data_IF_285266006701
#
_entry.id   IF_285266006701
#
_cell.length_a   1.000
_cell.length_b   1.000
_cell.length_c   1.000
_cell.angle_alpha   90.00
_cell.angle_beta   90.00
_cell.angle_gamma   90.00
#
_symmetry.space_group_name_H-M   'P 1'
#
loop_
_entity.id
_entity.type
_entity.pdbx_description
1 polymer ?
#
# COMPACT_ATOMS: atom_id res chain seq x y z
N UNK A 1 41.84 38.29 -22.89
CA UNK A 1 41.55 39.10 -22.24
C UNK A 1 41.23 38.36 -20.94
N UNK A 2 41.79 39.15 -19.87
CA UNK A 2 42.37 39.02 -18.54
C UNK A 2 41.64 39.84 -17.48
N UNK A 3 42.03 39.51 -16.25
CA UNK A 3 41.88 40.17 -14.80
C UNK A 3 40.36 39.58 -14.00
N UNK A 4 39.71 38.92 -13.43
CA UNK A 4 40.51 39.48 -12.37
C UNK A 4 39.66 40.82 -11.00
N UNK A 5 38.74 40.62 -10.33
CA UNK A 5 38.68 41.54 -9.08
C UNK A 5 38.57 40.97 -7.95
N UNK A 6 39.12 41.35 -6.86
CA UNK A 6 39.46 40.92 -5.34
C UNK A 6 38.60 41.68 -4.59
N UNK A 7 38.16 41.30 -2.99
CA UNK A 7 38.39 42.41 -1.94
C UNK A 7 37.04 43.07 -2.18
N UNK A 8 36.35 42.87 -0.46
CA UNK A 8 36.41 43.85 0.58
C UNK A 8 36.34 42.85 1.75
N UNK A 9 37.00 42.87 2.67
CA UNK A 9 37.15 42.52 4.13
C UNK A 9 36.90 43.34 4.88
N UNK A 10 36.38 43.13 5.92
CA UNK A 10 36.52 43.78 7.40
C UNK A 10 35.29 44.94 7.01
N UNK A 11 34.41 45.10 8.63
CA UNK A 11 34.94 44.84 9.94
C UNK A 11 33.85 45.05 10.26
N UNK A 12 33.49 44.18 11.75
CA UNK A 12 32.94 44.98 13.11
C UNK A 12 33.42 44.06 14.33
N UNK A 13 34.05 44.78 15.15
CA UNK A 13 34.94 44.06 16.30
C UNK A 13 34.55 44.22 17.41
N UNK A 14 34.87 42.89 18.06
CA UNK A 14 35.12 43.16 19.29
C UNK A 14 35.48 41.72 20.40
N UNK A 15 37.36 41.74 20.49
CA UNK A 15 38.05 42.40 22.11
C UNK A 15 37.74 40.46 22.16
N UNK A 16 38.75 40.10 22.82
CA UNK A 16 40.03 39.42 23.90
C UNK A 16 39.16 39.34 25.39
N UNK A 17 39.47 37.53 25.11
CA UNK A 17 39.41 38.05 26.37
C UNK A 17 38.39 37.56 27.42
N UNK A 18 37.83 36.08 28.11
CA UNK A 18 38.08 35.47 29.59
C UNK A 18 36.51 34.50 29.46
N UNK A 19 37.68 33.28 29.91
CA UNK A 19 36.77 32.35 30.56
C UNK A 19 35.52 31.88 30.71
N UNK A 20 34.86 32.28 29.11
CA UNK A 20 33.24 31.79 29.11
C UNK A 20 33.45 30.50 28.49
N UNK A 21 33.48 29.44 29.24
CA UNK A 21 32.95 28.73 30.15
C UNK A 21 32.25 27.53 29.54
N UNK A 22 32.53 26.46 28.95
CA UNK A 22 32.02 25.40 28.30
C UNK A 22 30.87 24.76 28.24
N UNK A 23 30.09 25.48 29.79
CA UNK A 23 28.62 25.83 29.74
C UNK A 23 27.70 25.83 28.88
N UNK A 24 28.21 27.58 27.83
CA UNK A 24 27.61 27.57 26.56
C UNK A 24 27.78 26.61 25.26
N UNK A 25 28.86 26.22 25.57
CA UNK A 25 28.98 25.54 24.20
C UNK A 25 28.03 23.84 24.54
N UNK A 26 27.95 23.75 25.39
CA UNK A 26 27.07 22.47 26.18
C UNK A 26 25.55 22.60 25.81
N UNK A 27 25.04 24.00 26.37
CA UNK A 27 23.57 24.52 25.95
C UNK A 27 23.31 24.72 25.01
N UNK A 28 24.33 24.91 23.68
CA UNK A 28 23.88 24.90 22.41
C UNK A 28 23.75 23.64 21.79
N UNK A 29 24.90 22.65 22.36
CA UNK A 29 25.07 21.24 22.04
C UNK A 29 23.65 20.50 22.35
N UNK A 30 23.26 21.09 23.30
CA UNK A 30 21.78 20.54 23.99
C UNK A 30 20.57 20.80 23.48
N UNK A 31 20.41 22.48 22.51
CA UNK A 31 19.59 22.44 21.85
C UNK A 31 19.94 21.72 20.45
N UNK A 32 20.73 21.52 19.89
CA UNK A 32 21.24 21.23 18.41
C UNK A 32 20.10 19.36 19.04
N UNK A 33 20.16 19.10 20.07
CA UNK A 33 20.17 17.45 20.31
C UNK A 33 18.16 17.23 20.09
N UNK A 34 17.92 18.46 20.52
CA UNK A 34 16.07 18.10 20.80
C UNK A 34 15.40 18.02 18.67
N UNK A 35 16.35 18.66 18.13
CA UNK A 35 15.21 18.91 16.77
C UNK A 35 15.60 17.40 15.68
N UNK A 36 16.58 16.15 16.51
CA UNK A 36 16.63 15.40 15.56
C UNK A 36 15.86 14.32 16.06
N UNK A 37 14.76 14.54 16.51
CA UNK A 37 13.37 12.79 16.96
C UNK A 37 12.56 13.56 15.51
N UNK A 38 12.88 13.72 14.80
CA UNK A 38 12.39 13.65 13.35
C UNK A 38 12.69 12.57 12.73
N UNK A 39 12.40 11.26 12.21
CA UNK A 39 13.45 10.07 11.20
C UNK A 39 11.64 10.42 10.15
N UNK A 40 11.77 10.85 9.63
CA UNK A 40 10.99 10.44 8.12
C UNK A 40 11.18 8.97 7.55
N UNK A 41 10.51 7.91 8.08
CA UNK A 41 10.34 6.93 7.52
C UNK A 41 10.14 7.12 5.89
N UNK A 42 11.43 6.85 5.28
CA UNK A 42 11.50 7.09 3.89
C UNK A 42 10.47 5.85 3.50
N UNK A 43 9.94 5.93 2.52
CA UNK A 43 8.92 5.49 1.91
C UNK A 43 10.09 3.62 1.47
N UNK A 44 10.33 3.23 2.03
CA UNK A 44 10.82 1.98 1.73
C UNK A 44 10.29 0.76 0.60
N UNK A 45 10.77 0.30 -0.16
CA UNK A 45 9.95 -0.07 -1.07
C UNK A 45 9.22 -1.35 -0.93
N UNK A 46 7.92 -0.84 -1.03
CA UNK A 46 7.01 -1.58 -0.81
C UNK A 46 6.52 -2.90 -0.28
N UNK A 47 6.76 -3.14 1.05
CA UNK A 47 5.71 -3.65 1.62
C UNK A 47 4.45 -3.13 1.79
N UNK A 48 3.50 -3.97 1.22
CA UNK A 48 1.78 -3.29 1.27
C UNK A 48 1.36 -2.95 2.54
N UNK A 49 0.89 -1.93 2.64
CA UNK A 49 0.06 -1.79 3.94
C UNK A 49 -1.03 -2.29 4.22
N UNK A 50 -0.78 -3.93 4.17
CA UNK A 50 -2.00 -4.82 4.58
C UNK A 50 -3.20 -4.78 5.66
N UNK A 51 -3.28 -3.38 5.56
CA UNK A 51 -4.53 -2.96 6.72
C UNK A 51 -5.83 -3.45 6.21
N UNK A 52 -6.09 -4.82 6.63
CA UNK A 52 -7.33 -4.99 6.11
C UNK A 52 -8.38 -4.67 6.79
N UNK A 53 -9.42 -4.00 6.58
CA UNK A 53 -10.17 -3.25 6.75
C UNK A 53 -11.29 -4.44 7.08
N UNK A 54 -11.95 -5.32 8.61
CA UNK A 54 -13.11 -5.92 8.68
C UNK A 54 -13.97 -5.76 7.92
N UNK A 55 -14.56 -4.21 8.57
CA UNK A 55 -15.45 -3.35 7.97
C UNK A 55 -15.46 -3.82 6.37
N UNK A 56 -14.83 -3.76 5.83
CA UNK A 56 -15.03 -3.73 4.05
C UNK A 56 -15.19 -5.07 4.15
N UNK A 57 -14.24 -5.91 4.76
CA UNK A 57 -14.29 -7.41 3.77
C UNK A 57 -15.80 -8.40 4.22
N UNK A 58 -16.42 -7.58 5.73
CA UNK A 58 -17.69 -8.28 6.00
C UNK A 58 -18.49 -7.70 4.80
N UNK A 59 -18.53 -6.10 4.35
CA UNK A 59 -19.17 -5.58 3.57
C UNK A 59 -19.09 -7.03 1.88
N UNK A 60 -18.01 -6.50 1.79
CA UNK A 60 -18.05 -7.82 0.16
C UNK A 60 -18.27 -9.25 0.47
N UNK A 61 -18.08 -9.67 1.66
CA UNK A 61 -18.08 -11.31 1.58
C UNK A 61 -20.44 -11.21 1.60
N UNK A 62 -20.68 -10.12 2.50
CA UNK A 62 -21.87 -10.06 2.46
C UNK A 62 -22.71 -9.90 1.00
N UNK A 63 -22.25 -9.34 0.23
CA UNK A 63 -22.57 -8.55 -0.59
C UNK A 63 -22.30 -9.55 -1.86
N UNK A 64 -21.38 -10.46 -2.02
CA UNK A 64 -20.86 -11.47 -2.87
C UNK A 64 -22.26 -12.89 -2.60
N UNK A 65 -21.90 -13.02 -1.29
CA UNK A 65 -22.89 -14.26 -0.71
C UNK A 65 -24.17 -14.08 -0.48
N UNK A 66 -25.08 -12.62 -1.12
CA UNK A 66 -26.30 -12.39 -0.49
C UNK A 66 -27.36 -13.54 -1.83
N UNK A 67 -28.33 -13.82 -1.51
CA UNK A 67 -29.51 -14.54 -2.04
C UNK A 67 -29.63 -14.16 -3.36
N UNK A 68 -29.97 -12.75 -3.40
CA UNK A 68 -29.72 -11.89 -4.60
C UNK A 68 -28.30 -11.92 -5.52
N UNK A 69 -27.62 -12.60 -5.72
CA UNK A 69 -26.48 -13.06 -6.41
C UNK A 69 -26.76 -14.33 -6.70
N UNK A 70 -27.59 -15.35 -6.85
CA UNK A 70 -28.49 -16.48 -6.94
C UNK A 70 -27.52 -17.33 -7.23
N UNK A 71 -26.30 -17.44 -6.83
CA UNK A 71 -25.19 -18.11 -7.28
C UNK A 71 -24.47 -18.22 -8.04
N UNK A 72 -23.11 -18.36 -8.59
CA UNK A 72 -21.99 -17.76 -9.07
C UNK A 72 -21.16 -18.80 -10.23
N UNK A 73 -22.43 -19.88 -10.37
CA UNK A 73 -21.82 -20.71 -11.43
C UNK A 73 -21.45 -19.95 -12.80
N UNK A 74 -19.72 -20.79 -13.24
CA UNK A 74 -19.26 -20.03 -14.08
C UNK A 74 -19.99 -20.16 -15.58
N UNK A 75 -19.75 -18.86 -16.33
CA UNK A 75 -20.65 -18.65 -17.79
C UNK A 75 -22.01 -18.33 -17.41
N UNK A 76 -22.90 -18.18 -16.43
CA UNK A 76 -24.22 -17.66 -16.00
C UNK A 76 -24.29 -16.56 -15.99
N UNK A 77 -25.58 -15.67 -16.05
CA UNK A 77 -25.98 -14.48 -16.01
C UNK A 77 -25.53 -13.91 -14.33
N UNK A 78 -25.34 -14.41 -13.40
CA UNK A 78 -25.80 -14.17 -12.09
C UNK A 78 -23.78 -14.15 -11.24
N UNK A 79 -22.85 -14.92 -12.64
CA UNK A 79 -21.48 -14.77 -12.32
C UNK A 79 -21.20 -13.37 -13.11
N UNK A 80 -21.69 -12.88 -14.12
CA UNK A 80 -21.68 -11.68 -14.38
C UNK A 80 -21.80 -10.50 -13.57
N UNK A 81 -23.16 -10.61 -13.06
CA UNK A 81 -23.68 -9.64 -12.18
C UNK A 81 -22.47 -9.02 -10.83
N UNK A 82 -22.09 -10.71 -10.36
CA UNK A 82 -21.11 -10.80 -9.78
C UNK A 82 -19.42 -9.97 -9.52
N UNK A 83 -19.18 -9.99 -11.07
CA UNK A 83 -17.43 -9.49 -11.84
C UNK A 83 -18.37 -8.29 -12.41
N UNK A 84 -19.60 -7.76 -12.58
CA UNK A 84 -19.91 -6.43 -12.71
C UNK A 84 -19.32 -5.32 -11.02
N UNK A 85 -20.01 -6.25 -10.11
CA UNK A 85 -19.96 -5.45 -8.65
C UNK A 85 -18.26 -5.59 -8.67
N UNK A 86 -17.58 -6.42 -8.48
CA UNK A 86 -15.94 -6.51 -8.29
C UNK A 86 -15.25 -5.08 -9.27
N UNK A 87 -15.71 -5.19 -10.36
CA UNK A 87 -15.13 -3.96 -11.53
C UNK A 87 -15.77 -2.87 -10.51
N UNK A 88 -17.14 -2.47 -9.83
CA UNK A 88 -17.18 -1.07 -9.57
C UNK A 88 -16.35 -0.87 -8.27
N UNK A 89 -16.02 -2.12 -7.59
CA UNK A 89 -15.28 -1.90 -6.48
C UNK A 89 -13.90 -1.31 -6.82
N UNK A 90 -13.55 -1.68 -7.63
CA UNK A 90 -11.69 -1.63 -8.31
C UNK A 90 -12.11 -0.11 -9.03
N UNK A 91 -13.21 0.49 -9.54
CA UNK A 91 -13.41 1.41 -10.11
C UNK A 91 -13.18 2.77 -8.72
N UNK A 92 -14.06 2.61 -7.85
CA UNK A 92 -14.13 3.35 -6.07
C UNK A 92 -12.66 3.08 -5.85
N UNK A 93 -11.37 2.12 -5.80
CA UNK A 93 -10.62 1.87 -4.97
C UNK A 93 -9.87 2.59 -6.45
N UNK A 94 -9.63 3.42 -7.46
CA UNK A 94 -8.45 3.63 -8.83
C UNK A 94 -7.97 2.81 -9.05
N UNK A 95 -8.16 1.74 -9.00
CA UNK A 95 -7.29 0.52 -9.88
C UNK A 95 -7.59 1.17 -11.48
N UNK A 96 -6.51 1.00 -12.27
CA UNK A 96 -6.31 0.72 -13.74
C UNK A 96 -6.66 -0.50 -13.74
N UNK A 97 -7.20 -0.75 -15.55
CA UNK A 97 -7.90 -2.18 -16.08
C UNK A 97 -6.70 -2.75 -16.16
N UNK A 98 -6.90 -4.12 -16.11
CA UNK A 98 -5.26 -5.10 -16.59
C UNK A 98 -5.78 -5.79 -17.98
N UNK A 99 -7.27 -5.74 -18.37
CA UNK A 99 -7.91 -6.42 -19.58
C UNK A 99 -8.62 -5.33 -20.20
N UNK A 100 -9.61 -5.35 -20.89
CA UNK A 100 -10.53 -4.20 -21.65
C UNK A 100 -11.76 -4.48 -20.52
N UNK A 101 -11.53 -3.40 -19.99
CA UNK A 101 -12.81 -2.99 -19.63
C UNK A 101 -13.06 -3.80 -18.46
N UNK A 102 -11.56 -4.04 -17.82
CA UNK A 102 -11.49 -5.00 -16.48
C UNK A 102 -11.91 -6.42 -16.46
N UNK A 103 -12.00 -7.15 -18.38
CA UNK A 103 -12.94 -7.84 -18.11
C UNK A 103 -11.73 -9.02 -19.32
N UNK A 104 -11.51 -10.44 -18.41
CA UNK A 104 -10.49 -11.39 -19.09
C UNK A 104 -11.48 -12.69 -19.34
N UNK A 105 -11.45 -12.61 -20.47
CA UNK A 105 -12.62 -13.34 -20.93
C UNK A 105 -12.04 -14.89 -21.40
N UNK A 106 -12.49 -16.09 -20.67
CA UNK A 106 -12.15 -17.48 -21.33
C UNK A 106 -13.56 -18.45 -21.23
N UNK A 107 -12.98 -19.32 -22.27
CA UNK A 107 -14.20 -20.19 -22.27
C UNK A 107 -14.43 -21.00 -21.13
N UNK A 108 -15.68 -21.20 -20.66
CA UNK A 108 -16.04 -22.37 -19.65
C UNK A 108 -16.23 -23.77 -20.41
N UNK A 109 -15.40 -24.56 -19.86
CA UNK A 109 -16.14 -26.14 -20.13
C UNK A 109 -17.18 -26.48 -19.26
N UNK A 110 -17.95 -27.23 -19.45
CA UNK A 110 -18.44 -27.79 -18.79
C UNK A 110 -18.08 -29.26 -18.84
N UNK A 111 -17.47 -29.65 -17.36
CA UNK A 111 -16.78 -30.88 -17.50
C UNK A 111 -17.99 -31.29 -16.83
N UNK A 112 -18.55 -32.78 -17.18
CA UNK A 112 -20.03 -33.21 -16.46
C UNK A 112 -19.61 -34.06 -15.62
N UNK A 113 -19.87 -33.51 -14.26
CA UNK A 113 -19.86 -33.82 -12.63
C UNK A 113 -20.21 -34.86 -13.08
N UNK A 114 -19.28 -35.90 -12.61
CA UNK A 114 -18.83 -37.79 -12.49
C UNK A 114 -19.74 -37.47 -11.13
N UNK A 115 -21.00 -38.43 -11.03
CA UNK A 115 -21.72 -37.83 -9.94
C UNK A 115 -20.86 -38.60 -8.70
N UNK A 116 -21.15 -37.93 -7.47
CA UNK A 116 -20.18 -38.53 -6.12
C UNK A 116 -20.38 -39.80 -5.92
N UNK A 117 -21.40 -40.37 -5.95
CA UNK A 117 -21.69 -41.87 -5.93
C UNK A 117 -20.17 -42.72 -6.46
N UNK A 118 -19.68 -42.41 -7.55
CA UNK A 118 -18.58 -43.58 -7.84
C UNK A 118 -17.28 -42.97 -6.76
N UNK A 119 -17.33 -41.91 -6.23
CA UNK A 119 -15.98 -41.47 -5.61
C UNK A 119 -15.97 -42.65 -3.65
N UNK A 120 -15.34 -43.42 -4.44
CA UNK A 120 -14.33 -44.44 -3.09
C UNK A 120 -13.42 -43.85 -2.58
N UNK A 121 -13.95 -43.55 -1.58
CA UNK A 121 -13.17 -43.14 -0.49
C UNK A 121 -12.09 -44.37 -0.12
N UNK A 122 -10.93 -44.55 -0.82
CA UNK A 122 -10.02 -45.67 0.27
C UNK A 122 -9.92 -44.86 1.33
N UNK A 123 -9.85 -45.41 2.27
CA UNK A 123 -9.30 -45.53 4.05
C UNK A 123 -7.99 -46.21 3.53
N UNK A 124 -7.00 -44.91 3.99
CA UNK A 124 -5.79 -45.62 4.36
C UNK A 124 -5.51 -45.46 5.75
N UNK A 125 -5.49 -46.83 6.06
CA UNK A 125 -5.00 -47.41 7.56
C UNK A 125 -3.84 -47.10 7.29
N UNK A 126 -3.44 -46.13 8.38
CA UNK A 126 -2.12 -46.13 9.06
C UNK A 126 -1.84 -47.51 10.21
#
# INVERSE_FOLDING_TARGET
MASANLIFCDTFPHRATGRTSLLTGVLVALVLSVAACDSPSGPGAGEPDLRLSERNLRRHLNTLAADSMYGRAAGSQYELQAAEYIREEFLEYGLEPGAENFFQGFRVLDVPETPAAAVQYQEVSQ
#
